data_IF_033084106058
#
_entry.id   IF_033084106058
#
_cell.length_a   1.000
_cell.length_b   1.000
_cell.length_c   1.000
_cell.angle_alpha   90.00
_cell.angle_beta   90.00
_cell.angle_gamma   90.00
#
_symmetry.space_group_name_H-M   'P 1'
#
loop_
_entity.id
_entity.type
_entity.pdbx_description
1 polymer ?
#
# COMPACT_ATOMS: atom_id res chain seq x y z
N UNK A 1 10.70 5.66 -14.67
CA UNK A 1 10.16 6.31 -14.41
C UNK A 1 9.49 7.35 -15.32
N UNK A 2 8.19 7.14 -15.12
CA UNK A 2 7.47 8.26 -16.74
C UNK A 2 5.99 8.53 -15.84
N UNK A 3 5.69 9.86 -16.53
CA UNK A 3 4.33 9.95 -16.25
C UNK A 3 3.43 9.15 -16.31
N UNK A 4 2.22 8.74 -15.40
CA UNK A 4 0.90 7.82 -15.32
C UNK A 4 0.09 8.70 -16.82
N UNK A 5 -0.52 7.99 -17.64
CA UNK A 5 -1.07 7.95 -18.96
C UNK A 5 -2.32 9.16 -18.71
N UNK A 6 -3.51 9.09 -17.57
CA UNK A 6 -4.21 9.89 -17.33
C UNK A 6 -4.67 9.58 -16.20
N UNK A 7 -5.03 10.47 -15.64
CA UNK A 7 -5.94 10.93 -14.19
C UNK A 7 -7.20 10.78 -14.19
N UNK A 8 -8.30 9.42 -13.56
CA UNK A 8 -9.66 9.18 -13.67
C UNK A 8 -10.27 9.86 -12.13
N UNK A 9 -9.40 9.97 -10.96
CA UNK A 9 -9.75 10.63 -10.19
C UNK A 9 -8.33 10.87 -9.21
N UNK A 10 -8.80 12.21 -7.97
CA UNK A 10 -8.35 12.50 -7.02
C UNK A 10 -8.99 12.48 -5.68
N UNK A 11 -8.33 12.49 -4.77
CA UNK A 11 -9.92 12.48 -3.62
C UNK A 11 -8.16 13.07 -2.45
N UNK A 12 -8.45 13.94 -1.97
CA UNK A 12 -7.79 14.67 -0.62
C UNK A 12 -8.17 14.61 0.90
N UNK A 13 -7.91 14.07 1.87
CA UNK A 13 -8.17 14.11 3.01
C UNK A 13 -7.37 14.70 4.07
N UNK A 14 -7.60 15.64 4.61
CA UNK A 14 -6.71 16.05 5.78
C UNK A 14 -6.94 15.81 7.10
N UNK A 15 -6.10 15.11 8.20
CA UNK A 15 -5.98 14.56 9.52
C UNK A 15 -4.65 15.48 10.13
N UNK A 16 -5.44 14.92 11.56
CA UNK A 16 -3.82 15.87 12.17
C UNK A 16 -3.93 14.58 13.34
N UNK A 17 -2.16 14.69 13.50
CA UNK A 17 -1.80 13.76 14.39
C UNK A 17 -0.42 14.40 14.97
N UNK A 18 -0.41 14.38 16.40
CA UNK A 18 0.91 14.79 17.40
C UNK A 18 0.54 16.43 17.44
N UNK A 19 -0.68 16.94 16.80
CA UNK A 19 -0.44 18.74 16.89
C UNK A 19 0.20 18.82 15.76
N UNK A 20 0.46 18.25 14.41
CA UNK A 20 0.63 18.57 13.18
C UNK A 20 -0.44 18.22 12.07
N UNK A 21 -0.76 19.21 11.25
CA UNK A 21 -1.67 18.39 9.94
C UNK A 21 -1.20 17.95 9.05
N UNK A 22 -1.56 16.93 8.23
CA UNK A 22 -1.44 15.78 7.61
C UNK A 22 -2.89 15.90 5.99
N UNK A 23 -2.22 15.65 5.11
CA UNK A 23 -3.20 14.92 3.93
C UNK A 23 -2.69 13.63 3.42
N UNK A 24 -3.76 13.03 3.56
CA UNK A 24 -3.59 11.91 2.74
C UNK A 24 -4.33 12.02 1.37
N UNK A 25 -3.38 11.79 0.14
CA UNK A 25 -3.67 11.91 -1.19
C UNK A 25 -4.02 10.28 -1.42
N UNK A 26 -5.48 10.32 -2.66
CA UNK A 26 -5.48 9.30 -2.76
C UNK A 26 -5.95 9.41 -5.05
N UNK A 27 -4.84 9.19 -5.57
CA UNK A 27 -5.25 9.10 -6.82
C UNK A 27 -5.13 7.62 -7.81
N UNK A 28 -5.93 7.66 -8.68
CA UNK A 28 -6.47 6.80 -9.67
C UNK A 28 -6.30 7.31 -11.05
N UNK A 29 -5.29 6.30 -11.63
CA UNK A 29 -4.93 6.79 -13.15
C UNK A 29 -5.22 5.45 -13.70
N UNK A 30 -4.86 5.87 -15.02
CA UNK A 30 -4.66 4.86 -15.99
C UNK A 30 -3.09 4.71 -16.84
N UNK A 31 -2.72 3.33 -17.24
CA UNK A 31 -1.66 3.27 -18.19
C UNK A 31 -1.62 2.38 -19.48
N UNK A 32 -1.29 2.46 -20.23
CA UNK A 32 -1.21 2.18 -21.96
C UNK A 32 -0.85 0.35 -21.89
N UNK A 33 -0.23 -0.20 -20.83
CA UNK A 33 0.37 -1.58 -21.16
C UNK A 33 0.11 -2.10 -19.83
N UNK A 34 0.34 -3.45 -19.88
CA UNK A 34 0.66 -4.92 -18.53
C UNK A 34 2.17 -4.31 -17.82
N UNK A 35 2.32 -4.45 -16.79
CA UNK A 35 3.82 -4.51 -16.54
C UNK A 35 4.21 -3.58 -15.77
N UNK A 36 3.62 -2.02 -15.52
CA UNK A 36 3.92 -0.96 -14.18
C UNK A 36 4.09 -1.29 -13.47
N UNK A 37 5.33 -1.02 -12.71
CA UNK A 37 5.31 -1.11 -11.40
C UNK A 37 5.90 0.47 -10.68
N UNK A 38 5.77 0.39 -9.14
CA UNK A 38 6.51 1.34 -8.59
C UNK A 38 5.80 2.70 -8.80
N UNK A 39 4.59 2.49 -8.59
CA UNK A 39 3.40 3.73 -9.28
C UNK A 39 2.94 4.52 -7.99
N UNK A 40 3.40 6.06 -7.81
CA UNK A 40 3.62 7.15 -6.63
C UNK A 40 3.22 8.22 -7.10
N UNK A 41 2.64 9.14 -6.56
CA UNK A 41 2.74 10.62 -6.22
C UNK A 41 3.99 11.11 -6.07
N UNK A 42 4.46 12.29 -6.13
CA UNK A 42 5.66 12.96 -5.91
C UNK A 42 5.32 14.57 -6.01
N UNK A 43 5.60 14.94 -4.62
CA UNK A 43 5.48 16.41 -4.61
C UNK A 43 6.14 17.30 -4.84
N UNK A 44 5.96 18.16 -5.93
CA UNK A 44 6.38 19.50 -6.26
C UNK A 44 6.99 20.93 -4.99
N UNK A 45 8.36 20.74 -4.59
CA UNK A 45 8.61 21.89 -3.76
C UNK A 45 8.54 23.08 -4.40
N UNK A 46 7.89 23.66 -3.74
CA UNK A 46 8.46 25.99 -3.71
C UNK A 46 9.57 26.35 -3.06
N UNK A 47 10.18 27.38 -3.53
CA UNK A 47 10.72 28.25 -2.68
C UNK A 47 9.86 29.51 -2.09
N UNK A 48 8.65 29.76 -2.61
CA UNK A 48 7.36 30.48 -2.22
C UNK A 48 6.10 30.06 -2.56
N UNK A 49 5.62 30.17 -1.71
CA UNK A 49 4.17 29.30 -2.06
C UNK A 49 3.46 29.72 -2.81
N UNK A 50 2.67 28.50 -3.94
CA UNK A 50 1.85 29.30 -4.99
C UNK A 50 0.75 29.95 -4.08
N UNK A 51 0.36 31.12 -5.44
CA UNK A 51 -0.37 32.39 -4.85
C UNK A 51 -2.09 31.61 -5.02
N UNK A 52 -2.51 30.66 -5.35
CA UNK A 52 -3.84 29.92 -5.59
C UNK A 52 -3.93 29.00 -4.25
N UNK A 53 -2.95 28.47 -3.72
CA UNK A 53 -2.84 28.11 -2.42
C UNK A 53 -2.56 26.30 -2.39
N UNK A 54 -2.42 25.83 -4.06
CA UNK A 54 -2.77 24.74 -4.58
C UNK A 54 -1.49 23.80 -4.45
N UNK A 55 -1.41 23.02 -3.99
CA UNK A 55 -0.05 22.23 -3.90
C UNK A 55 0.06 20.93 -4.63
N UNK A 56 1.13 21.23 -5.71
CA UNK A 56 0.99 20.16 -7.21
C UNK A 56 1.93 19.06 -7.04
N UNK A 57 1.60 18.17 -7.34
CA UNK A 57 2.12 16.32 -7.37
C UNK A 57 2.22 15.91 -8.74
N UNK A 58 2.85 15.24 -9.18
CA UNK A 58 3.61 14.18 -10.43
C UNK A 58 3.33 13.13 -10.11
N UNK A 59 2.21 12.47 -10.86
CA UNK A 59 1.43 10.98 -10.77
C UNK A 59 2.70 10.21 -11.61
N UNK A 60 3.74 9.60 -11.04
CA UNK A 60 4.36 8.36 -11.78
C UNK A 60 4.01 7.13 -11.47
N UNK A 61 5.24 6.13 -12.70
CA UNK A 61 5.20 4.60 -12.50
C UNK A 61 6.54 4.57 -13.38
N UNK A 62 7.08 3.20 -12.99
CA UNK A 62 8.25 2.65 -13.82
C UNK A 62 7.11 1.61 -15.09
N UNK A 63 7.84 2.18 -16.60
CA UNK A 63 7.32 1.57 -17.57
C UNK A 63 7.81 -0.06 -17.39
N UNK A 64 7.15 -0.96 -18.31
CA UNK A 64 8.01 -1.83 -18.25
C UNK A 64 9.14 -2.30 -19.37
N UNK A 65 9.05 -3.28 -19.08
CA UNK A 65 10.37 -3.44 -20.07
C UNK A 65 10.22 -4.59 -20.95
N UNK A 66 10.45 -4.65 -22.27
CA UNK A 66 10.21 -6.20 -23.42
C UNK A 66 8.55 -6.03 -23.89
N UNK A 67 8.35 -7.36 -24.05
CA UNK A 67 7.39 -7.64 -24.70
C UNK A 67 6.48 -7.45 -23.70
N UNK A 68 4.96 -6.58 -24.11
CA UNK A 68 3.89 -5.93 -22.92
C UNK A 68 2.42 -6.24 -24.06
N UNK A 69 1.69 -6.89 -22.97
CA UNK A 69 0.25 -5.89 -23.64
C UNK A 69 -0.55 -5.04 -23.92
N UNK A 70 -0.73 -4.49 -24.89
CA UNK A 70 -1.52 -2.88 -25.32
C UNK A 70 -2.87 -3.17 -24.92
N UNK A 71 -3.17 -2.82 -23.60
CA UNK A 71 -4.20 -2.28 -23.23
C UNK A 71 -4.24 -1.39 -21.92
N UNK A 72 -5.50 -0.65 -21.71
CA UNK A 72 -5.27 0.21 -20.68
C UNK A 72 -6.07 -0.24 -19.37
N UNK A 73 -5.26 0.11 -18.30
CA UNK A 73 -5.06 -0.71 -17.03
C UNK A 73 -5.35 -0.04 -16.03
N UNK A 74 -5.87 0.12 -14.87
CA UNK A 74 -6.03 1.32 -14.06
C UNK A 74 -5.09 0.69 -13.05
N UNK A 75 -4.00 1.99 -12.35
CA UNK A 75 -3.32 2.16 -11.31
C UNK A 75 -3.90 3.03 -10.25
N UNK A 76 -3.03 2.93 -9.10
CA UNK A 76 -3.66 3.88 -7.97
C UNK A 76 -2.45 3.80 -7.04
N UNK A 77 -2.62 5.14 -6.45
CA UNK A 77 -1.25 5.46 -5.10
C UNK A 77 -2.38 5.89 -4.03
N UNK A 78 -1.68 5.75 -2.96
CA UNK A 78 -2.41 6.40 -1.86
C UNK A 78 -1.34 7.10 -0.71
N UNK A 79 -0.44 8.37 -0.23
CA UNK A 79 0.46 8.18 0.00
C UNK A 79 -0.56 10.21 1.09
N UNK A 80 0.36 10.02 2.18
CA UNK A 80 0.20 10.76 3.57
C UNK A 80 1.72 11.49 3.29
N UNK A 81 1.39 13.49 3.71
CA UNK A 81 2.05 14.47 3.48
C UNK A 81 2.00 14.92 4.76
N UNK A 82 2.70 15.82 4.80
CA UNK A 82 2.59 16.83 5.82
C UNK A 82 2.28 18.21 5.05
N UNK A 83 1.38 18.92 5.32
CA UNK A 83 -0.06 19.42 5.04
C UNK A 83 0.99 20.93 5.28
N UNK A 84 1.58 21.61 4.50
CA UNK A 84 1.89 22.92 4.43
C UNK A 84 1.08 23.61 4.85
N UNK A 85 0.99 25.02 5.84
CA UNK A 85 -0.13 25.92 6.30
C UNK A 85 -0.48 26.45 5.12
N UNK A 86 -0.26 26.99 3.99
CA UNK A 86 -0.51 27.85 2.92
C UNK A 86 -1.35 26.42 1.70
N UNK A 87 -1.10 25.52 1.72
CA UNK A 87 -1.88 24.57 1.53
C UNK A 87 -3.73 24.28 1.28
N UNK A 88 -4.46 24.87 0.29
CA UNK A 88 -5.88 24.64 0.80
C UNK A 88 -6.52 23.26 -0.55
N UNK A 89 -5.60 23.16 -1.58
CA UNK A 89 -5.67 22.13 -2.43
C UNK A 89 -4.46 21.45 -2.75
N UNK A 90 -4.94 20.33 -3.60
CA UNK A 90 -3.85 19.47 -4.49
C UNK A 90 -4.28 19.63 -5.63
N UNK A 91 -2.98 19.32 -6.68
CA UNK A 91 -3.45 19.43 -8.61
C UNK A 91 -2.63 17.90 -8.54
N UNK A 92 -3.16 17.17 -9.54
CA UNK A 92 -2.06 15.79 -9.65
C UNK A 92 -1.83 15.85 -11.16
N UNK A 93 -1.00 15.66 -11.41
CA UNK A 93 -0.26 15.40 -13.31
C UNK A 93 0.13 14.79 -13.92
N UNK A 94 -0.82 14.26 -14.76
CA UNK A 94 -0.66 13.18 -15.57
C UNK A 94 0.66 13.61 -16.56
N UNK A 95 0.20 11.89 -18.10
CA UNK A 95 0.88 12.50 -19.13
C UNK A 95 -0.36 13.42 -20.20
N UNK A 96 -1.55 12.93 -20.01
CA UNK A 96 -1.89 13.52 -20.83
C UNK A 96 -3.32 14.69 -20.32
N UNK A 97 -3.65 14.66 -18.86
CA UNK A 97 -4.67 15.72 -17.90
C UNK A 97 -3.88 16.03 -17.10
N UNK A 98 -4.58 16.98 -16.17
CA UNK A 98 -4.59 16.81 -14.54
C UNK A 98 -5.23 17.11 -13.88
N UNK A 99 -5.88 17.01 -12.23
CA UNK A 99 -7.12 16.91 -11.61
C UNK A 99 -6.53 17.49 -10.32
N UNK A 100 -7.71 18.84 -10.16
CA UNK A 100 -7.54 19.14 -9.28
C UNK A 100 -8.70 18.92 -7.75
N UNK A 101 -8.12 18.75 -6.53
CA UNK A 101 -9.06 18.33 -5.64
C UNK A 101 -8.69 19.51 -4.35
N UNK A 102 -9.67 19.47 -3.81
CA UNK A 102 -9.59 20.74 -2.26
C UNK A 102 -9.85 19.64 -1.23
N UNK A 103 -8.47 20.55 -0.40
CA UNK A 103 -8.42 19.49 0.99
C UNK A 103 -10.00 19.43 2.29
N UNK A 104 -10.30 18.28 1.96
CA UNK A 104 -11.75 18.13 2.74
C UNK A 104 -11.36 17.95 4.16
N UNK A 105 -11.53 19.33 4.92
CA UNK A 105 -11.40 19.12 6.23
C UNK A 105 -12.46 18.79 7.38
N UNK A 106 -12.10 17.93 7.92
CA UNK A 106 -12.99 17.19 8.54
C UNK A 106 -13.92 18.78 9.93
N UNK A 107 -15.20 18.94 9.12
CA UNK A 107 -15.89 19.66 10.36
C UNK A 107 -15.94 19.22 11.80
N UNK A 108 -15.65 20.38 12.72
CA UNK A 108 -15.65 20.16 14.28
C UNK A 108 -17.66 19.49 14.76
N UNK A 109 -17.30 18.41 14.80
CA UNK A 109 -18.71 17.96 15.13
C UNK A 109 -19.39 17.31 14.24
N UNK A 110 -18.67 16.90 12.95
CA UNK A 110 -19.20 16.33 11.76
C UNK A 110 -19.48 14.74 11.89
N UNK A 111 -20.24 13.69 11.15
CA UNK A 111 -19.83 12.41 11.43
C UNK A 111 -18.00 11.78 10.82
N UNK A 112 -17.51 11.31 12.46
CA UNK A 112 -16.53 10.91 11.64
C UNK A 112 -16.39 9.92 10.44
N UNK A 113 -15.70 10.54 9.48
CA UNK A 113 -15.70 9.70 8.37
C UNK A 113 -15.00 8.49 8.41
N UNK A 114 -15.98 7.52 7.97
CA UNK A 114 -15.60 6.09 7.87
C UNK A 114 -15.03 6.28 6.45
N UNK A 115 -14.63 5.72 5.27
CA UNK A 115 -14.20 5.41 4.24
C UNK A 115 -15.34 5.75 3.21
N UNK A 116 -15.79 6.82 2.48
CA UNK A 116 -16.56 7.21 1.81
C UNK A 116 -17.01 6.18 1.03
N UNK A 117 -18.01 5.54 0.90
CA UNK A 117 -19.05 4.42 -0.04
C UNK A 117 -19.52 5.52 -0.71
N UNK A 118 -19.65 5.24 -1.92
CA UNK A 118 -20.43 6.28 -2.85
C UNK A 118 -21.37 6.56 -2.61
N UNK A 119 -22.20 7.33 -2.29
CA UNK A 119 -24.18 7.53 -2.93
C UNK A 119 -24.20 6.76 -3.93
N UNK A 120 -25.02 5.84 -4.05
CA UNK A 120 -25.73 5.57 -5.47
C UNK A 120 -26.93 4.97 -4.66
N UNK A 121 -28.19 5.51 -4.30
CA UNK A 121 -29.39 5.64 -4.69
C UNK A 121 -30.23 4.67 -3.99
N UNK A 122 -30.73 4.94 -3.09
CA UNK A 122 -32.05 4.44 -2.05
C UNK A 122 -32.66 3.10 -2.55
N UNK A 123 -32.32 2.18 -3.06
CA UNK A 123 -32.98 1.54 -3.25
C UNK A 123 -32.36 0.07 -2.69
N UNK A 124 -30.85 0.08 -2.60
CA UNK A 124 -30.23 -0.83 -1.52
C UNK A 124 -29.93 -1.18 0.21
N UNK A 125 -30.96 0.30 0.37
CA UNK A 125 -30.97 -0.13 1.98
C UNK A 125 -31.84 -1.47 2.76
N UNK A 126 -32.27 -1.63 2.24
CA UNK A 126 -33.03 -2.99 2.73
C UNK A 126 -32.57 -4.71 2.16
N UNK A 127 -31.67 -4.17 1.38
CA UNK A 127 -30.69 -5.54 1.13
C UNK A 127 -29.11 -5.69 2.65
N UNK A 128 -28.76 -4.09 2.81
CA UNK A 128 -27.70 -4.32 3.30
C UNK A 128 -28.05 -4.42 5.02
N UNK A 129 -29.38 -4.30 5.47
CA UNK A 129 -29.72 -5.01 6.85
C UNK A 129 -29.37 -6.05 6.94
N UNK A 130 -29.07 -7.24 6.10
CA UNK A 130 -29.00 -8.45 6.13
C UNK A 130 -27.76 -8.98 5.76
N UNK A 131 -26.89 -8.04 5.54
CA UNK A 131 -25.52 -7.96 4.97
C UNK A 131 -24.41 -7.66 5.57
N UNK A 132 -25.02 -6.45 6.80
CA UNK A 132 -24.22 -6.15 7.69
C UNK A 132 -24.04 -6.92 8.98
N UNK A 133 -24.56 -7.82 9.15
CA UNK A 133 -24.15 -9.31 9.82
C UNK A 133 -23.44 -9.53 9.36
N UNK A 134 -22.06 -9.90 9.08
CA UNK A 134 -21.39 -10.54 8.37
C UNK A 134 -19.96 -10.64 7.54
N UNK A 135 -20.05 -9.04 7.06
CA UNK A 135 -19.00 -8.50 6.32
C UNK A 135 -17.79 -8.57 6.98
N UNK A 136 -17.14 -9.60 7.33
CA UNK A 136 -15.88 -9.46 7.82
C UNK A 136 -14.41 -8.82 6.73
N UNK A 137 -14.00 -7.64 7.26
CA UNK A 137 -12.77 -6.69 6.60
C UNK A 137 -11.82 -7.98 6.88
N UNK A 138 -11.42 -7.98 5.54
CA UNK A 138 -9.72 -8.44 5.34
C UNK A 138 -8.98 -7.93 4.77
N UNK A 139 -8.25 -6.94 5.82
CA UNK A 139 -6.90 -6.91 5.62
C UNK A 139 -5.53 -7.29 5.54
N UNK A 140 -4.90 -7.33 4.35
CA UNK A 140 -4.05 -8.03 3.34
C UNK A 140 -2.62 -7.09 3.55
N UNK A 141 -2.33 -7.42 4.21
CA UNK A 141 -0.13 -6.42 4.22
C UNK A 141 1.00 -7.75 4.29
N UNK A 142 1.86 -7.02 3.50
CA UNK A 142 2.93 -7.71 2.64
C UNK A 142 3.76 -7.58 3.92
N UNK A 143 4.21 -8.58 5.23
CA UNK A 143 5.33 -8.24 5.75
C UNK A 143 6.74 -8.12 5.53
N UNK A 144 6.78 -9.35 4.74
CA UNK A 144 8.44 -9.76 3.95
C UNK A 144 8.81 -10.00 2.62
N UNK A 145 9.29 -9.93 1.81
CA UNK A 145 10.11 -10.64 0.81
C UNK A 145 11.18 -11.01 1.03
N UNK A 146 11.54 -12.44 1.04
CA UNK A 146 13.38 -12.93 1.31
C UNK A 146 13.93 -13.46 0.52
N UNK A 147 14.94 -13.83 0.08
CA UNK A 147 15.95 -15.08 -0.47
C UNK A 147 16.53 -16.20 0.15
N UNK A 148 16.53 -17.22 0.42
CA UNK A 148 17.22 -17.88 0.83
C UNK A 148 17.61 -19.31 -0.34
N UNK A 149 18.58 -20.28 0.42
CA UNK A 149 18.59 -21.65 -0.60
C UNK A 149 19.32 -21.28 -1.61
N UNK A 150 20.53 -20.47 -1.70
CA UNK A 150 21.09 -20.49 -2.93
C UNK A 150 21.92 -21.76 -3.46
N UNK A 151 21.31 -22.55 -4.48
CA UNK A 151 21.96 -23.41 -5.24
C UNK A 151 22.13 -22.92 -6.54
N UNK A 152 23.66 -23.80 -6.38
CA UNK A 152 24.19 -23.63 -8.27
C UNK A 152 23.24 -25.53 -9.05
N UNK A 153 22.74 -24.89 -9.66
CA UNK A 153 21.93 -26.14 -10.26
C UNK A 153 22.38 -26.56 -12.12
N UNK A 154 23.35 -25.67 -12.48
CA UNK A 154 24.10 -25.88 -13.44
C UNK A 154 24.88 -25.50 -14.13
N UNK A 155 24.76 -25.15 -15.77
CA UNK A 155 25.56 -24.06 -16.29
C UNK A 155 25.00 -23.58 -17.60
N UNK A 156 24.47 -21.94 -18.15
CA UNK A 156 23.83 -21.70 -18.87
C UNK A 156 24.60 -21.43 -20.32
N UNK A 157 25.77 -21.98 -20.18
CA UNK A 157 26.90 -21.28 -21.16
C UNK A 157 28.10 -20.62 -20.86
N UNK A 158 29.08 -20.42 -21.70
CA UNK A 158 30.18 -19.62 -21.21
C UNK A 158 30.78 -20.13 -19.72
N UNK A 159 30.91 -18.88 -19.30
CA UNK A 159 31.16 -18.60 -17.62
C UNK A 159 29.85 -18.15 -16.73
N UNK A 160 28.83 -18.75 -17.56
CA UNK A 160 27.65 -18.38 -16.95
C UNK A 160 27.12 -19.50 -16.15
N UNK A 161 26.51 -19.67 -14.94
CA UNK A 161 26.10 -20.49 -13.96
C UNK A 161 24.77 -20.72 -13.74
N UNK A 162 24.12 -21.54 -14.09
CA UNK A 162 22.60 -21.70 -13.54
C UNK A 162 22.54 -21.91 -11.92
N UNK A 163 22.10 -21.04 -11.91
CA UNK A 163 21.37 -20.74 -10.22
C UNK A 163 19.84 -21.11 -9.38
N UNK A 164 19.76 -21.50 -8.68
CA UNK A 164 18.00 -21.16 -8.19
C UNK A 164 18.55 -20.81 -6.74
N UNK A 165 17.14 -19.85 -6.42
CA UNK A 165 16.97 -19.79 -4.61
C UNK A 165 15.58 -19.61 -4.44
N UNK A 166 15.65 -20.02 -3.46
CA UNK A 166 13.86 -19.90 -2.79
C UNK A 166 13.20 -18.49 -2.41
N UNK A 167 12.01 -18.11 -2.65
CA UNK A 167 11.98 -16.79 -2.54
C UNK A 167 10.70 -17.05 -1.85
N UNK A 168 10.43 -16.10 -0.64
CA UNK A 168 9.57 -16.40 0.18
C UNK A 168 9.19 -15.10 0.47
N UNK A 169 7.59 -14.84 0.21
CA UNK A 169 6.69 -13.62 0.36
C UNK A 169 5.56 -13.75 1.42
N UNK A 170 5.71 -13.31 2.59
CA UNK A 170 5.33 -13.38 3.81
C UNK A 170 3.48 -11.78 3.96
N UNK A 171 2.59 -12.86 3.57
CA UNK A 171 1.50 -11.43 3.68
C UNK A 171 0.79 -12.15 4.63
N UNK A 172 0.61 -11.18 6.21
CA UNK A 172 -0.29 -11.20 6.84
C UNK A 172 -1.93 -10.96 6.40
N UNK A 173 -2.87 -11.44 6.77
CA UNK A 173 -4.32 -11.46 6.70
C UNK A 173 -4.94 -11.10 8.27
N UNK A 174 -5.47 -10.27 7.94
CA UNK A 174 -6.25 -9.96 9.24
C UNK A 174 -8.06 -10.18 8.71
N UNK A 175 -8.99 -10.82 9.31
CA UNK A 175 -10.21 -10.82 9.16
C UNK A 175 -11.08 -10.36 10.54
N UNK A 176 -11.72 -9.43 10.09
CA UNK A 176 -12.23 -8.86 10.84
C UNK A 176 -13.45 -7.34 10.74
N UNK A 177 -14.27 -6.73 12.23
CA UNK A 177 -14.81 -6.36 12.33
C UNK A 177 -15.19 -4.93 11.75
N UNK A 178 -13.61 -4.69 11.57
CA UNK A 178 -13.30 -3.48 11.85
C UNK A 178 -11.22 -3.06 11.58
N UNK A 179 -11.54 -2.23 10.34
CA UNK A 179 -9.95 -2.29 9.70
C UNK A 179 -9.37 -1.13 9.95
N UNK A 180 -9.52 -0.12 10.85
CA UNK A 180 -8.65 0.96 11.37
C UNK A 180 -8.00 0.33 12.56
N UNK A 181 -8.79 -0.46 13.45
CA UNK A 181 -8.42 -1.29 14.37
C UNK A 181 -7.10 -2.23 14.10
N UNK A 182 -7.49 -2.63 13.00
CA UNK A 182 -6.47 -3.89 12.70
C UNK A 182 -4.94 -3.41 11.65
N UNK A 183 -5.35 -2.20 11.51
CA UNK A 183 -4.32 -0.92 11.17
C UNK A 183 -3.49 -0.92 12.02
N UNK A 184 -4.03 0.41 13.32
CA UNK A 184 -3.68 0.59 14.38
C UNK A 184 -2.90 -0.22 15.56
N UNK A 185 -3.43 -1.72 15.40
CA UNK A 185 -2.49 -3.02 16.21
C UNK A 185 -1.21 -3.24 15.17
N UNK A 186 -1.22 -3.40 13.83
CA UNK A 186 -0.07 -3.56 12.68
C UNK A 186 1.00 -2.42 12.84
N UNK A 187 0.53 -1.46 13.23
CA UNK A 187 1.36 -0.20 12.90
C UNK A 187 1.93 -0.01 15.03
N UNK A 188 1.60 -0.59 16.00
CA UNK A 188 2.01 -1.01 17.28
C UNK A 188 2.50 -2.07 17.51
N UNK A 189 1.91 -2.86 17.04
CA UNK A 189 3.10 -4.54 16.97
C UNK A 189 4.06 -4.67 15.69
N UNK A 190 4.36 -3.58 15.04
CA UNK A 190 5.39 -3.57 13.85
C UNK A 190 6.30 -2.35 14.11
N UNK A 191 6.64 -2.36 16.04
CA UNK A 191 7.32 -2.40 16.82
C UNK A 191 8.45 -2.90 16.38
N UNK A 192 9.97 -2.10 15.99
CA UNK A 192 11.34 -2.36 15.38
C UNK A 192 11.56 -4.16 15.49
N UNK A 193 11.16 -4.78 16.69
CA UNK A 193 11.07 -6.08 16.82
C UNK A 193 11.21 -7.29 15.35
N UNK A 194 9.82 -6.70 14.46
CA UNK A 194 9.40 -7.98 13.37
C UNK A 194 10.22 -7.54 12.36
N UNK A 195 10.88 -6.30 11.78
CA UNK A 195 11.68 -6.16 11.29
C UNK A 195 12.92 -6.53 10.97
N UNK A 196 13.51 -6.39 12.55
CA UNK A 196 14.88 -6.45 13.21
C UNK A 196 14.89 -8.25 12.66
N UNK A 197 14.12 -8.93 13.50
CA UNK A 197 14.14 -10.40 13.33
C UNK A 197 13.71 -11.12 11.91
N UNK A 198 13.20 -10.50 11.05
CA UNK A 198 13.20 -10.67 9.47
C UNK A 198 14.03 -10.14 9.11
N UNK A 199 15.28 -9.32 9.56
CA UNK A 199 16.62 -8.89 8.91
C UNK A 199 17.66 -10.21 9.52
N UNK A 200 17.45 -10.77 11.13
CA UNK A 200 18.51 -11.44 11.67
C UNK A 200 17.89 -13.06 10.82
N UNK A 201 16.81 -13.42 10.32
CA UNK A 201 16.63 -14.46 9.80
C UNK A 201 17.50 -14.48 8.74
N UNK A 202 17.66 -13.26 7.85
CA UNK A 202 18.74 -13.85 6.58
C UNK A 202 20.23 -14.10 7.24
N UNK A 203 20.97 -13.84 8.18
CA UNK A 203 22.01 -14.48 8.96
C UNK A 203 21.61 -15.76 9.67
N UNK A 204 20.38 -16.22 10.00
CA UNK A 204 20.25 -17.33 10.98
C UNK A 204 19.56 -18.76 10.10
N UNK A 205 19.35 -18.26 8.57
CA UNK A 205 18.96 -19.21 7.73
C UNK A 205 17.37 -20.17 8.36
N UNK A 206 16.14 -18.79 8.87
CA UNK A 206 15.06 -19.50 8.95
C UNK A 206 14.58 -20.15 10.03
N UNK A 207 15.52 -20.18 11.29
CA UNK A 207 15.07 -20.42 12.37
C UNK A 207 14.69 -19.53 13.15
N UNK A 208 15.49 -18.20 13.49
CA UNK A 208 14.18 -17.34 13.99
C UNK A 208 12.91 -17.25 13.75
N UNK A 209 12.49 -17.10 12.20
CA UNK A 209 11.62 -16.42 11.57
C UNK A 209 9.89 -17.07 12.66
N UNK A 210 10.56 -18.67 12.98
CA UNK A 210 9.13 -19.27 13.26
C UNK A 210 8.74 -18.00 14.73
N UNK A 211 9.95 -18.19 15.51
CA UNK A 211 10.01 -17.54 16.74
C UNK A 211 9.30 -16.24 16.82
N UNK A 212 9.75 -15.31 15.62
CA UNK A 212 9.81 -13.76 15.53
C UNK A 212 8.22 -14.12 14.96
N UNK A 213 7.44 -14.73 14.08
CA UNK A 213 6.59 -14.59 13.54
C UNK A 213 5.42 -14.76 14.83
N UNK A 214 5.72 -15.72 15.49
CA UNK A 214 4.74 -16.33 17.03
C UNK A 214 4.61 -14.70 17.82
N UNK A 215 5.81 -14.10 18.08
CA UNK A 215 6.21 -13.19 18.74
C UNK A 215 5.36 -11.62 18.16
N UNK A 216 5.53 -11.92 16.92
CA UNK A 216 4.86 -10.71 16.53
C UNK A 216 2.75 -11.37 15.98
N UNK A 217 2.64 -12.12 16.04
CA UNK A 217 1.20 -12.74 15.84
C UNK A 217 0.44 -12.70 17.36
N UNK A 218 1.27 -12.96 18.34
CA UNK A 218 0.55 -12.68 20.16
C UNK A 218 0.91 -11.43 20.12
N UNK A 219 1.35 -10.55 20.18
CA UNK A 219 1.20 -8.84 20.10
C UNK A 219 0.25 -8.62 19.14
N UNK A 220 -0.27 -9.21 18.04
CA UNK A 220 -1.53 -8.76 16.91
C UNK A 220 -2.83 -9.43 17.55
N UNK A 221 -2.77 -10.77 18.57
CA UNK A 221 -4.37 -11.31 19.01
C UNK A 221 -3.90 -10.09 20.53
N UNK A 222 -2.91 -9.77 21.02
CA UNK A 222 -3.05 -8.76 22.39
C UNK A 222 -4.02 -7.99 22.18
N UNK A 223 -3.29 -7.14 21.24
CA UNK A 223 -4.35 -5.97 20.67
C UNK A 223 -5.59 -5.93 19.80
N UNK A 224 -6.16 -6.88 19.29
CA UNK A 224 -6.93 -7.30 18.80
C UNK A 224 -7.71 -7.90 19.38
N UNK A 225 -9.14 -8.52 19.21
CA UNK A 225 -10.28 -8.71 20.50
C UNK A 225 -10.17 -10.40 19.97
N UNK A 226 -11.00 -11.16 20.16
CA UNK A 226 -11.44 -12.50 19.79
C UNK A 226 -11.83 -12.58 18.65
N UNK A 227 -12.59 -11.26 18.11
CA UNK A 227 -13.56 -11.19 17.36
C UNK A 227 -12.89 -11.23 15.72
N UNK A 228 -11.09 -11.21 15.64
CA UNK A 228 -10.29 -11.25 14.52
C UNK A 228 -9.49 -12.70 14.73
N UNK A 229 -9.52 -12.89 13.35
CA UNK A 229 -8.61 -13.79 12.92
C UNK A 229 -7.94 -13.59 12.34
N UNK A 230 -6.19 -14.16 12.39
CA UNK A 230 -4.80 -13.98 12.08
C UNK A 230 -4.68 -14.88 11.37
N UNK A 231 -4.04 -14.66 10.19
CA UNK A 231 -3.17 -15.96 9.28
C UNK A 231 -2.20 -15.00 8.59
N UNK A 232 -1.17 -15.67 8.70
CA UNK A 232 0.24 -16.16 7.57
C UNK A 232 0.49 -16.83 6.65
N UNK A 233 0.08 -15.93 5.68
CA UNK A 233 0.43 -16.95 4.56
C UNK A 233 1.96 -16.34 3.95
N UNK A 234 2.49 -17.40 3.37
CA UNK A 234 3.91 -17.70 3.17
C UNK A 234 4.29 -17.85 1.98
N UNK A 235 4.14 -17.45 0.83
CA UNK A 235 3.97 -17.83 -0.43
C UNK A 235 5.72 -18.12 -1.22
N UNK A 236 5.90 -19.61 -1.08
CA UNK A 236 7.21 -19.83 -1.30
C UNK A 236 7.53 -20.14 -2.93
N UNK A 237 8.41 -19.70 -3.45
CA UNK A 237 8.94 -20.58 -4.75
C UNK A 237 10.49 -20.18 -4.86
N UNK A 238 10.48 -20.89 -6.10
CA UNK A 238 12.22 -21.17 -6.84
C UNK A 238 12.03 -20.32 -7.73
N UNK A 239 13.24 -19.72 -7.59
CA UNK A 239 13.65 -18.47 -8.84
C UNK A 239 14.59 -19.24 -9.14
N UNK A 240 14.97 -18.98 -10.64
CA UNK A 240 15.85 -19.82 -11.43
C UNK A 240 16.62 -18.58 -12.34
N UNK A 241 17.65 -18.14 -12.20
CA UNK A 241 18.67 -17.22 -12.98
C UNK A 241 20.08 -17.97 -13.59
N UNK A 242 20.29 -17.05 -14.52
CA UNK A 242 21.95 -17.48 -15.09
C UNK A 242 22.32 -16.30 -14.11
N UNK A 243 24.52 -16.52 -13.90
CA UNK A 243 24.88 -15.63 -13.54
C UNK A 243 25.47 -14.66 -14.38
#
# INVERSE_FOLDING_TARGET
MKLISSIEQVQVHQFDSNGHAFINISAIGTVNSTGWSDVFLSPRYYVVPPSDGIWEFDFYGDPPSGQVLWVNLPVADNQNFGKPDWAKGVRVYAASNSMESEILTPEPGGPKLGPVLFDKGSEQELALENLETRARVIVKERLAVFDDSFNIIGHCGGLSVRMKKLRHELTLIVEGPNEADIRRCIERSAGAGLIAAIVAVYLTGGAALHAAIGAFTASLESCLSDEFHIKIEDKTRWIKWCT
#
